data_IF_491661086037
#
_entry.id   IF_491661086037
#
_cell.length_a   1.000
_cell.length_b   1.000
_cell.length_c   1.000
_cell.angle_alpha   90.00
_cell.angle_beta   90.00
_cell.angle_gamma   90.00
#
_symmetry.space_group_name_H-M   'P 1'
#
loop_
_entity.id
_entity.type
_entity.pdbx_description
1 polymer ?
#
# COMPACT_ATOMS: atom_id res chain seq x y z
N UNK A 1 10.16 20.32 20.20
CA UNK A 1 9.96 19.92 18.66
C UNK A 1 10.47 18.66 18.13
N UNK A 2 9.69 17.57 17.52
CA UNK A 2 10.01 16.17 17.78
C UNK A 2 11.25 16.12 16.69
N UNK A 3 12.06 15.64 17.00
CA UNK A 3 12.91 15.36 16.23
C UNK A 3 13.59 14.35 15.33
N UNK A 4 13.43 14.71 14.05
CA UNK A 4 13.25 13.26 13.13
C UNK A 4 14.53 12.36 13.44
N UNK A 5 15.62 12.68 13.66
CA UNK A 5 17.14 11.77 13.67
C UNK A 5 16.81 10.79 15.20
N UNK A 6 16.13 11.09 16.19
CA UNK A 6 15.98 10.70 17.60
C UNK A 6 14.51 9.76 17.58
N UNK A 7 13.44 10.13 17.21
CA UNK A 7 12.23 9.72 16.94
C UNK A 7 11.69 9.39 15.92
N UNK A 8 12.45 9.33 14.49
CA UNK A 8 12.36 8.89 13.12
C UNK A 8 11.57 9.86 12.25
N UNK A 9 11.61 9.88 11.43
CA UNK A 9 10.67 11.03 10.44
C UNK A 9 9.77 10.64 10.20
N UNK A 10 9.24 9.41 10.09
CA UNK A 10 7.76 9.10 9.73
C UNK A 10 6.78 9.65 11.01
N UNK A 11 7.38 9.15 12.27
CA UNK A 11 6.43 9.51 13.33
C UNK A 11 6.43 11.14 13.34
N UNK A 12 7.45 12.06 12.90
CA UNK A 12 7.71 13.25 13.31
C UNK A 12 6.59 13.89 12.39
N UNK A 13 6.24 13.34 10.91
CA UNK A 13 5.65 13.68 9.73
C UNK A 13 3.69 13.31 9.91
N UNK A 14 3.52 12.42 10.61
CA UNK A 14 2.11 12.02 11.32
C UNK A 14 2.09 12.96 11.93
N UNK A 15 2.85 13.06 13.45
CA UNK A 15 2.77 13.74 14.59
C UNK A 15 2.28 15.57 13.75
N UNK A 16 3.12 16.29 13.08
CA UNK A 16 3.14 17.56 11.87
C UNK A 16 1.90 17.37 11.53
N UNK A 17 1.41 16.36 10.63
CA UNK A 17 0.66 16.59 9.92
C UNK A 17 -1.49 16.60 10.87
N UNK A 18 -0.96 16.01 12.01
CA UNK A 18 -2.04 16.10 13.02
C UNK A 18 -2.24 17.49 13.54
N UNK A 19 -0.95 18.28 14.38
CA UNK A 19 -0.82 19.61 14.49
C UNK A 19 -1.16 20.27 13.88
N UNK A 20 -1.08 19.95 12.11
CA UNK A 20 -1.68 21.13 10.86
C UNK A 20 -3.16 20.49 10.99
N UNK A 21 -3.63 19.71 11.08
CA UNK A 21 -5.43 19.57 10.89
C UNK A 21 -5.95 20.30 12.16
N UNK A 22 -5.07 20.30 13.21
CA UNK A 22 -5.92 20.85 14.76
C UNK A 22 -6.21 22.32 14.17
N UNK A 23 -4.42 23.02 14.06
CA UNK A 23 -4.41 24.87 13.46
C UNK A 23 -5.00 25.19 12.28
N UNK A 24 -5.42 24.14 11.41
CA UNK A 24 -6.29 24.67 10.11
C UNK A 24 -7.92 24.62 11.00
N UNK A 25 -8.14 23.86 11.83
CA UNK A 25 -9.15 24.03 12.37
C UNK A 25 -9.56 24.57 13.07
N UNK A 26 -9.05 24.97 13.90
CA UNK A 26 -9.09 26.69 14.77
C UNK A 26 -8.87 27.73 14.51
N UNK A 27 -7.96 27.58 12.85
CA UNK A 27 -8.15 28.98 11.74
C UNK A 27 -9.67 28.95 11.68
N UNK A 28 -9.78 27.68 11.30
CA UNK A 28 -11.45 27.68 10.44
C UNK A 28 -12.35 28.68 11.57
N UNK A 29 -12.29 27.93 12.80
CA UNK A 29 -13.35 28.62 13.77
C UNK A 29 -13.27 30.29 14.02
N UNK A 30 -12.20 30.11 13.62
CA UNK A 30 -11.62 32.02 14.29
C UNK A 30 -12.37 32.61 13.12
N UNK A 31 -12.13 32.28 11.79
CA UNK A 31 -12.78 33.16 10.34
C UNK A 31 -14.13 32.95 10.48
N UNK A 32 -14.99 32.03 11.25
CA UNK A 32 -16.08 31.65 11.27
C UNK A 32 -16.57 32.91 12.57
N UNK A 33 -15.97 32.95 13.50
CA UNK A 33 -16.59 33.94 14.37
C UNK A 33 -16.25 35.27 13.83
N UNK A 34 -15.55 35.81 13.08
CA UNK A 34 -15.21 36.85 12.17
C UNK A 34 -16.22 37.13 11.24
N UNK A 35 -16.23 36.42 10.66
CA UNK A 35 -17.58 36.42 9.65
C UNK A 35 -19.22 36.91 10.09
N UNK A 36 -19.04 36.27 11.66
CA UNK A 36 -20.42 35.79 12.33
C UNK A 36 -20.43 38.07 12.98
N UNK A 37 -19.28 38.57 13.33
CA UNK A 37 -19.11 39.93 13.75
C UNK A 37 -19.60 40.29 12.25
N UNK A 38 -18.85 40.52 11.29
CA UNK A 38 -19.13 41.49 9.81
C UNK A 38 -21.07 41.19 9.24
N UNK A 39 -21.15 39.96 9.59
CA UNK A 39 -22.06 39.97 8.83
C UNK A 39 -23.71 40.18 9.41
N UNK A 40 -23.42 40.38 10.47
CA UNK A 40 -24.70 40.90 11.86
C UNK A 40 -25.94 40.12 11.36
N UNK A 41 -25.63 38.82 10.84
CA UNK A 41 -26.76 38.03 10.63
C UNK A 41 -26.55 36.61 11.29
N UNK A 42 -27.17 37.05 13.14
CA UNK A 42 -26.63 36.16 14.20
C UNK A 42 -27.92 34.38 13.48
N UNK A 43 -28.38 34.57 12.72
CA UNK A 43 -29.48 33.46 12.57
C UNK A 43 -29.28 32.50 11.85
N UNK A 44 -28.18 32.47 11.09
CA UNK A 44 -27.56 31.20 10.11
C UNK A 44 -26.53 30.82 10.10
N UNK A 45 -25.68 31.62 10.94
CA UNK A 45 -24.20 31.49 11.87
C UNK A 45 -24.03 31.05 13.01
N UNK A 46 -25.36 30.86 13.74
CA UNK A 46 -25.39 30.48 15.35
C UNK A 46 -25.01 28.60 15.23
N UNK A 47 -24.83 28.12 14.25
CA UNK A 47 -24.65 26.86 14.37
C UNK A 47 -23.19 26.08 13.17
N UNK A 48 -22.54 26.86 12.92
CA UNK A 48 -21.28 26.54 12.15
C UNK A 48 -20.62 26.45 13.06
N UNK A 49 -20.29 27.54 14.22
CA UNK A 49 -19.15 27.66 15.14
C UNK A 49 -18.99 26.11 15.84
N UNK A 50 -20.68 26.09 16.13
CA UNK A 50 -20.63 24.47 17.09
C UNK A 50 -20.17 23.22 16.28
N UNK A 51 -20.42 23.10 15.31
CA UNK A 51 -20.17 22.21 14.06
C UNK A 51 -18.58 22.24 13.96
N UNK A 52 -17.68 23.82 14.06
CA UNK A 52 -16.04 23.68 14.00
C UNK A 52 -15.97 23.47 15.44
N UNK A 53 -16.59 23.83 16.56
CA UNK A 53 -15.94 23.32 17.31
C UNK A 53 -15.96 21.99 17.85
N UNK A 54 -17.10 21.20 17.68
CA UNK A 54 -17.32 19.94 17.17
C UNK A 54 -16.26 19.18 16.71
N UNK A 55 -15.67 19.81 15.52
CA UNK A 55 -14.83 19.30 14.67
C UNK A 55 -13.43 19.03 15.36
N UNK A 56 -13.27 20.31 16.10
CA UNK A 56 -11.49 20.53 17.05
C UNK A 56 -11.69 19.51 17.80
N UNK A 57 -12.68 19.29 18.90
CA UNK A 57 -12.69 18.17 19.83
C UNK A 57 -12.53 16.57 19.21
N UNK A 58 -13.19 16.50 17.86
CA UNK A 58 -13.19 15.29 17.40
C UNK A 58 -11.73 15.17 17.01
N UNK A 59 -11.08 16.28 16.81
CA UNK A 59 -9.59 15.68 16.19
C UNK A 59 -8.80 15.60 17.78
N UNK A 60 -9.18 16.20 18.65
CA UNK A 60 -8.35 16.09 19.68
C UNK A 60 -8.51 14.82 20.68
N UNK A 61 -9.79 14.23 20.33
CA UNK A 61 -10.27 12.73 20.70
C UNK A 61 -9.64 11.61 19.79
N UNK A 62 -9.81 12.05 18.78
CA UNK A 62 -9.21 11.03 17.46
C UNK A 62 -7.55 11.16 18.19
N UNK A 63 -7.05 12.04 17.99
CA UNK A 63 -5.37 12.33 18.11
C UNK A 63 -4.75 11.57 19.50
N UNK A 64 -6.12 11.72 20.43
CA UNK A 64 -5.37 11.12 21.95
C UNK A 64 -6.14 9.56 22.14
N UNK A 65 -6.64 8.45 21.24
CA UNK A 65 -6.99 7.55 21.26
C UNK A 65 -5.81 6.32 21.19
N UNK A 66 -5.99 5.51 21.93
CA UNK A 66 -5.02 4.44 21.35
C UNK A 66 -4.76 4.12 20.23
N UNK A 67 -5.75 4.35 19.15
CA UNK A 67 -5.31 4.08 17.42
C UNK A 67 -5.16 5.92 17.34
N UNK A 68 -5.01 7.24 17.79
CA UNK A 68 -4.55 8.06 17.42
C UNK A 68 -3.02 8.75 17.11
N UNK A 69 -2.15 9.23 18.10
CA UNK A 69 -1.29 9.09 17.30
C UNK A 69 -0.27 7.79 18.06
N UNK A 70 0.47 7.68 16.59
CA UNK A 70 2.09 5.92 16.94
C UNK A 70 2.57 6.30 18.31
N UNK A 71 3.01 5.57 18.62
CA UNK A 71 3.76 5.61 20.47
C UNK A 71 4.96 5.45 19.67
N UNK A 72 5.91 4.82 18.61
CA UNK A 72 7.00 4.92 18.19
C UNK A 72 6.82 5.36 16.89
N UNK A 73 8.18 5.41 16.05
CA UNK A 73 8.52 5.33 14.34
C UNK A 73 8.25 3.91 13.89
N UNK A 74 8.21 2.68 14.55
CA UNK A 74 7.72 1.63 13.83
C UNK A 74 6.37 1.11 14.14
N UNK A 75 5.53 2.05 15.02
CA UNK A 75 3.68 2.07 15.24
C UNK A 75 3.64 2.95 13.90
N UNK A 76 4.11 4.11 13.71
CA UNK A 76 4.25 4.71 12.85
C UNK A 76 4.30 3.93 11.11
N UNK A 77 5.21 3.42 10.68
CA UNK A 77 5.72 2.79 9.89
C UNK A 77 4.36 1.48 9.30
N UNK A 78 4.33 0.94 10.36
CA UNK A 78 3.22 0.16 10.88
C UNK A 78 1.76 0.55 9.90
N UNK A 79 1.27 1.48 10.53
CA UNK A 79 0.17 2.22 10.79
C UNK A 79 0.00 2.78 8.77
N UNK A 80 1.21 2.86 8.12
CA UNK A 80 1.29 3.58 7.07
C UNK A 80 1.16 2.31 6.25
N UNK A 81 1.69 1.15 6.52
CA UNK A 81 1.47 -0.14 5.39
C UNK A 81 0.34 -0.65 5.81
N UNK A 82 -0.36 -0.59 7.02
CA UNK A 82 -1.57 -0.77 7.18
C UNK A 82 -2.74 -0.49 6.61
N UNK A 83 -2.47 1.02 6.12
CA UNK A 83 -3.56 2.06 5.04
C UNK A 83 -3.71 1.69 4.11
N UNK A 84 -2.50 0.93 3.46
CA UNK A 84 -2.59 0.60 2.09
C UNK A 84 -3.04 -0.59 1.60
N UNK A 85 -3.12 -1.70 3.02
CA UNK A 85 -3.47 -2.80 2.55
C UNK A 85 -5.03 -3.50 2.41
N UNK A 86 -5.36 -2.79 2.18
CA UNK A 86 -7.40 -3.02 1.88
C UNK A 86 -7.10 -2.48 0.37
N UNK A 87 -6.48 -1.33 0.18
CA UNK A 87 -6.53 -1.14 -1.02
C UNK A 87 -5.65 -2.25 -2.08
N UNK A 88 -5.05 -2.50 -1.88
CA UNK A 88 -4.17 -3.80 -2.36
C UNK A 88 -5.03 -4.80 -2.36
N UNK A 89 -6.14 -5.29 -1.29
CA UNK A 89 -7.05 -6.01 -1.37
C UNK A 89 -8.09 -6.24 -2.63
N UNK A 90 -8.15 -4.88 -2.07
CA UNK A 90 -9.10 -4.48 -3.25
C UNK A 90 -9.15 -4.60 -4.70
N UNK A 91 -7.79 -4.45 -4.92
CA UNK A 91 -7.27 -3.89 -6.47
C UNK A 91 -6.78 -5.71 -7.16
N UNK A 92 -7.00 -6.54 -6.07
CA UNK A 92 -6.80 -8.34 -6.09
C UNK A 92 -8.15 -8.60 -6.42
N UNK A 93 -9.04 -7.87 -5.66
CA UNK A 93 -10.26 -8.31 -6.23
C UNK A 93 -10.83 -7.85 -7.51
N UNK A 94 -10.76 -6.79 -7.59
CA UNK A 94 -11.25 -6.25 -8.83
C UNK A 94 -10.76 -6.93 -10.01
N UNK A 95 -9.54 -7.32 -10.14
CA UNK A 95 -9.46 -8.56 -11.17
C UNK A 95 -9.53 -9.39 -11.19
N UNK A 96 -9.71 -10.30 -9.66
CA UNK A 96 -10.72 -11.04 -9.83
C UNK A 96 -12.08 -10.93 -10.07
N UNK A 97 -13.22 -10.17 -10.16
CA UNK A 97 -14.03 -9.65 -10.65
C UNK A 97 -14.08 -10.09 -12.15
N UNK A 98 -13.07 -8.55 -12.40
CA UNK A 98 -12.84 -8.70 -14.03
C UNK A 98 -12.88 -10.25 -15.10
N UNK A 99 -12.07 -11.43 -14.59
CA UNK A 99 -11.95 -12.53 -14.66
C UNK A 99 -13.22 -13.31 -14.58
N UNK A 100 -14.05 -13.05 -14.00
CA UNK A 100 -14.91 -13.90 -13.32
C UNK A 100 -16.20 -13.16 -14.58
N UNK A 101 -16.40 -12.17 -14.89
CA UNK A 101 -17.24 -11.62 -15.62
C UNK A 101 -16.86 -11.93 -17.36
N UNK A 102 -15.62 -12.00 -17.64
CA UNK A 102 -15.14 -11.74 -18.66
C UNK A 102 -15.82 -13.60 -19.14
N UNK A 103 -15.15 -14.68 -18.06
CA UNK A 103 -15.82 -15.88 -18.58
C UNK A 103 -17.47 -16.30 -18.20
N UNK A 104 -17.96 -15.35 -17.69
CA UNK A 104 -19.58 -15.42 -18.04
C UNK A 104 -20.21 -14.70 -18.95
N UNK A 105 -19.71 -13.45 -19.50
CA UNK A 105 -19.99 -12.99 -20.44
C UNK A 105 -20.22 -14.09 -21.88
N UNK A 106 -19.38 -15.36 -22.26
CA UNK A 106 -19.66 -16.19 -22.93
C UNK A 106 -20.63 -16.52 -23.28
N UNK A 107 -21.78 -16.72 -22.63
CA UNK A 107 -23.29 -17.72 -22.33
C UNK A 107 -24.55 -16.23 -22.72
N UNK A 108 -24.74 -15.28 -23.18
CA UNK A 108 -25.55 -14.33 -23.10
C UNK A 108 -25.53 -13.07 -24.25
N UNK A 109 -25.91 -13.79 -24.94
CA UNK A 109 -26.19 -13.09 -26.69
C UNK A 109 -27.63 -12.30 -26.69
N UNK A 110 -28.16 -11.57 -25.40
CA UNK A 110 -29.31 -10.97 -24.66
C UNK A 110 -28.88 -9.29 -25.35
N UNK A 111 -29.29 -8.83 -26.12
CA UNK A 111 -29.16 -7.18 -26.35
C UNK A 111 -30.07 -6.44 -25.53
N UNK A 112 -29.09 -5.81 -24.50
CA UNK A 112 -28.96 -5.25 -23.76
C UNK A 112 -29.12 -3.60 -24.50
N UNK A 113 -30.47 -2.89 -24.03
CA UNK A 113 -30.57 -1.63 -25.08
C UNK A 113 -30.25 -0.48 -24.29
N UNK A 114 -28.62 -0.49 -23.96
CA UNK A 114 -28.08 0.85 -23.06
C UNK A 114 -27.19 1.13 -24.85
N UNK A 115 -27.32 0.26 -26.09
CA UNK A 115 -26.48 1.07 -26.81
C UNK A 115 -27.31 2.41 -27.63
N UNK A 116 -28.65 2.80 -27.10
CA UNK A 116 -29.27 4.05 -27.10
C UNK A 116 -28.81 5.43 -26.43
N UNK A 117 -27.78 5.44 -25.33
CA UNK A 117 -27.06 6.25 -24.37
C UNK A 117 -26.24 6.81 -25.25
N UNK A 118 -25.24 6.01 -26.18
CA UNK A 118 -23.64 6.07 -26.80
C UNK A 118 -22.89 6.34 -25.83
N UNK A 119 -23.09 5.10 -24.84
CA UNK A 119 -21.91 4.71 -23.68
C UNK A 119 -21.46 3.48 -24.36
N UNK A 120 -20.40 3.71 -25.44
CA UNK A 120 -19.88 2.33 -25.94
C UNK A 120 -19.68 1.07 -24.43
N UNK A 121 -20.66 -0.05 -24.58
CA UNK A 121 -19.80 -0.88 -23.61
C UNK A 121 -18.83 -1.02 -23.88
N UNK A 122 -17.93 -1.57 -22.84
CA UNK A 122 -16.57 -2.05 -22.58
C UNK A 122 -16.46 -3.28 -23.17
N UNK A 123 -15.18 -3.31 -24.55
CA UNK A 123 -15.08 -4.03 -24.75
C UNK A 123 -14.82 -5.69 -24.13
N UNK A 124 -15.67 -7.31 -24.30
CA UNK A 124 -15.42 -8.19 -23.77
C UNK A 124 -13.75 -8.45 -24.08
N UNK A 125 -13.06 -9.11 -22.64
CA UNK A 125 -11.66 -8.99 -23.00
C UNK A 125 -11.45 -10.38 -24.22
N UNK A 126 -10.25 -10.51 -24.94
CA UNK A 126 -10.37 -11.52 -25.97
C UNK A 126 -9.47 -12.95 -24.79
N UNK A 127 -9.56 -13.68 -25.77
CA UNK A 127 -8.87 -14.95 -24.78
C UNK A 127 -7.42 -15.06 -24.18
N UNK A 128 -6.56 -13.87 -25.31
CA UNK A 128 -5.24 -13.56 -24.61
C UNK A 128 -4.98 -12.97 -23.77
N UNK A 129 -5.61 -11.37 -23.89
CA UNK A 129 -6.16 -10.71 -22.86
C UNK A 129 -6.60 -11.34 -21.43
N UNK A 130 -7.58 -12.00 -21.52
CA UNK A 130 -7.87 -13.15 -20.54
C UNK A 130 -7.01 -13.60 -20.04
N UNK A 131 -6.15 -14.51 -20.65
CA UNK A 131 -4.79 -14.87 -20.03
C UNK A 131 -3.48 -14.21 -19.60
N UNK A 132 -3.77 -13.11 -20.29
CA UNK A 132 -2.53 -11.93 -19.52
C UNK A 132 -3.11 -12.00 -18.10
N UNK A 133 -4.56 -11.31 -17.82
CA UNK A 133 -4.97 -10.77 -16.85
C UNK A 133 -5.40 -11.78 -15.17
N UNK A 134 -4.96 -13.03 -16.04
CA UNK A 134 -4.82 -14.21 -15.09
C UNK A 134 -3.57 -14.33 -14.22
N UNK A 135 -2.62 -14.22 -15.70
CA UNK A 135 -1.11 -13.81 -14.84
C UNK A 135 -0.99 -12.72 -13.96
N UNK A 136 -1.54 -11.92 -14.09
CA UNK A 136 -1.14 -9.96 -13.77
C UNK A 136 -1.71 -10.48 -12.41
N UNK A 137 -2.67 -10.97 -12.05
CA UNK A 137 -3.99 -11.65 -11.04
C UNK A 137 -2.87 -12.15 -9.88
N UNK A 138 -2.01 -13.28 -10.62
CA UNK A 138 -1.33 -13.68 -9.82
C UNK A 138 0.00 -13.37 -8.96
N UNK A 139 0.21 -12.12 -9.94
CA UNK A 139 1.81 -11.07 -9.63
C UNK A 139 0.53 -10.54 -8.43
N UNK A 140 -0.27 -10.01 -8.14
CA UNK A 140 -0.78 -8.98 -8.02
C UNK A 140 -1.55 -9.66 -6.50
N UNK A 141 -1.67 -11.18 -6.12
CA UNK A 141 -1.80 -12.21 -5.15
C UNK A 141 -0.33 -12.24 -4.15
N UNK A 142 0.38 -12.40 -4.63
CA UNK A 142 2.01 -12.24 -4.11
C UNK A 142 2.29 -10.94 -4.14
N UNK A 143 2.23 -9.86 -4.54
CA UNK A 143 2.93 -8.78 -4.14
C UNK A 143 1.55 -8.41 -2.74
N UNK A 144 0.13 -8.40 -2.58
CA UNK A 144 -0.44 -8.65 -1.06
C UNK A 144 0.18 -9.53 -0.32
N UNK A 145 0.36 -10.78 -0.97
CA UNK A 145 1.01 -11.32 -0.10
C UNK A 145 2.60 -11.18 1.03
N UNK A 146 3.44 -10.77 -0.04
CA UNK A 146 4.58 -9.91 0.54
C UNK A 146 4.48 -8.89 1.61
N UNK A 147 3.29 -8.11 1.21
CA UNK A 147 2.88 -6.79 2.16
C UNK A 147 2.28 -7.05 3.47
N UNK A 148 1.44 -8.10 3.57
CA UNK A 148 1.09 -8.52 4.49
C UNK A 148 1.82 -9.17 5.31
N UNK A 149 2.74 -9.84 5.33
CA UNK A 149 3.97 -10.63 5.07
C UNK A 149 4.84 -9.47 5.87
N UNK A 150 5.02 -8.28 5.50
CA UNK A 150 5.76 -7.25 5.82
C UNK A 150 5.46 -6.81 7.23
N UNK A 151 3.84 -6.21 7.22
CA UNK A 151 2.98 -6.08 8.75
C UNK A 151 3.44 -6.64 9.42
N UNK A 152 2.91 -8.11 9.39
CA UNK A 152 2.55 -9.62 10.32
C UNK A 152 3.95 -9.58 10.43
N UNK A 153 5.31 -10.29 10.26
CA UNK A 153 6.43 -10.27 10.65
C UNK A 153 7.15 -9.59 10.77
N UNK A 154 7.86 -8.58 10.31
CA UNK A 154 8.20 -7.27 10.55
C UNK A 154 7.78 -6.34 11.27
N UNK A 155 7.08 -5.69 10.75
CA UNK A 155 6.29 -4.57 11.85
C UNK A 155 5.08 -4.61 12.92
N UNK A 156 5.28 -5.81 12.77
CA UNK A 156 4.70 -6.20 14.16
C UNK A 156 5.63 -6.92 15.85
N UNK A 157 7.04 -7.20 15.12
CA UNK A 157 8.23 -7.81 15.68
C UNK A 157 8.43 -6.32 16.80
N UNK A 158 8.02 -6.58 18.13
CA UNK A 158 8.19 -5.58 19.01
C UNK A 158 9.86 -5.38 19.41
N UNK A 159 10.41 -5.84 18.90
CA UNK A 159 11.91 -5.24 19.17
C UNK A 159 12.43 -3.76 18.77
N UNK A 160 12.56 -3.39 19.74
CA UNK A 160 13.50 -1.46 20.17
C UNK A 160 14.67 -1.94 18.94
N UNK A 161 14.94 -2.73 18.55
CA UNK A 161 16.02 -2.81 17.97
C UNK A 161 16.67 -2.32 16.38
N UNK A 162 15.19 -1.60 15.98
CA UNK A 162 15.65 -1.32 14.38
C UNK A 162 16.10 0.13 14.44
N UNK A 163 16.83 0.99 13.81
CA UNK A 163 16.94 1.94 13.65
C UNK A 163 16.22 2.95 13.15
N UNK A 164 16.16 4.07 13.68
CA UNK A 164 14.36 4.58 12.95
C UNK A 164 14.73 4.74 11.58
N UNK A 165 15.98 5.43 11.03
CA UNK A 165 16.78 5.65 9.65
C UNK A 165 15.59 4.50 8.29
N UNK A 166 16.34 3.18 9.11
CA UNK A 166 15.82 1.93 8.15
C UNK A 166 14.62 1.90 8.12
N UNK A 167 13.69 2.59 9.48
CA UNK A 167 12.09 2.38 9.18
C UNK A 167 11.69 3.34 8.71
N UNK A 168 12.13 4.72 8.44
CA UNK A 168 11.97 5.50 7.68
C UNK A 168 11.86 5.21 5.80
N UNK A 169 13.09 4.46 5.82
CA UNK A 169 13.19 4.03 4.52
C UNK A 169 12.10 2.76 3.85
N UNK A 170 11.89 1.89 5.09
CA UNK A 170 10.47 1.16 4.43
C UNK A 170 8.97 1.79 4.48
N UNK A 171 8.87 2.94 5.33
CA UNK A 171 7.63 3.90 5.35
C UNK A 171 7.44 4.27 3.42
N UNK A 172 8.11 5.09 2.51
CA UNK A 172 7.55 4.94 1.59
C UNK A 172 7.27 4.12 0.70
N UNK A 173 7.43 2.90 0.73
CA UNK A 173 8.05 1.32 -0.37
C UNK A 173 6.26 1.17 -0.07
N UNK A 174 5.75 1.16 0.86
CA UNK A 174 3.70 0.27 1.04
C UNK A 174 3.32 1.51 -0.10
N UNK A 175 3.07 2.75 -0.15
CA UNK A 175 2.23 3.37 -1.16
C UNK A 175 2.75 3.20 -2.51
N UNK A 176 4.16 3.03 -2.74
CA UNK A 176 4.69 3.31 -4.01
C UNK A 176 4.32 1.89 -4.67
N UNK A 177 4.44 0.45 -3.92
CA UNK A 177 3.82 -0.70 -4.40
C UNK A 177 2.66 -0.62 -4.53
N UNK A 178 1.20 0.33 -3.85
CA UNK A 178 -0.24 0.18 -4.00
C UNK A 178 0.06 0.54 -5.68
N UNK A 179 0.74 2.21 -5.42
CA UNK A 179 0.76 2.59 -6.81
C UNK A 179 1.06 1.86 -8.02
N UNK A 180 2.56 1.23 -7.99
CA UNK A 180 2.51 0.51 -8.86
C UNK A 180 1.78 -1.03 -9.15
N UNK A 181 0.86 -1.23 -8.46
CA UNK A 181 0.01 -2.19 -8.34
C UNK A 181 -1.49 -1.39 -9.09
N UNK A 182 -1.60 -0.30 -8.57
CA UNK A 182 -3.08 0.17 -9.12
C UNK A 182 -2.58 0.72 -10.78
N UNK A 183 -1.40 1.32 -11.05
CA UNK A 183 -1.42 1.34 -12.14
C UNK A 183 -1.25 0.45 -13.32
N UNK A 184 -0.78 -0.51 -12.66
CA UNK A 184 -0.84 -2.18 -13.51
C UNK A 184 -2.31 -2.59 -13.90
N UNK A 185 -2.85 -2.94 -12.40
CA UNK A 185 -4.59 -2.70 -12.63
C UNK A 185 -4.93 -1.66 -14.02
N UNK A 186 -4.74 -1.08 -13.65
CA UNK A 186 -5.52 0.27 -15.12
C UNK A 186 -4.80 -0.39 -16.46
N UNK A 187 -4.06 -0.85 -16.71
CA UNK A 187 -3.64 -1.49 -18.03
C UNK A 187 -4.24 -2.97 -18.72
N UNK A 188 -5.46 -3.27 -17.68
CA UNK A 188 -6.09 -4.40 -17.71
C UNK A 188 -7.59 -4.37 -18.63
N UNK A 189 -8.06 -2.94 -18.45
CA UNK A 189 -8.91 -2.90 -19.09
C UNK A 189 -8.78 -2.86 -21.06
N UNK A 190 -10.12 -3.42 -21.33
CA UNK A 190 -9.77 -4.09 -23.23
C UNK A 190 -10.11 -2.29 -23.63
N UNK A 191 -9.77 -2.45 -24.98
CA UNK A 191 -8.67 -3.11 -25.32
C UNK A 191 -7.00 -3.05 -24.71
N UNK A 192 -6.30 -4.02 -24.31
CA UNK A 192 -5.05 -4.13 -23.50
C UNK A 192 -3.78 -4.16 -24.31
N UNK A 193 -3.37 -2.71 -23.49
CA UNK A 193 -1.53 -2.71 -24.67
C UNK A 193 -0.58 -3.35 -24.34
N UNK A 194 -0.26 -4.57 -24.76
CA UNK A 194 1.00 -5.06 -24.26
C UNK A 194 1.93 -4.54 -23.89
N UNK A 195 2.86 -4.07 -24.57
CA UNK A 195 4.03 -2.78 -24.07
C UNK A 195 3.50 -1.77 -22.38
N UNK A 196 1.86 -1.32 -22.63
CA UNK A 196 1.70 -0.73 -21.13
C UNK A 196 1.83 -1.76 -20.45
N UNK A 197 0.99 -3.38 -20.46
CA UNK A 197 0.96 -3.76 -19.26
C UNK A 197 2.68 -4.40 -18.58
N UNK A 198 3.35 -4.50 -19.63
CA UNK A 198 5.04 -5.13 -19.46
C UNK A 198 5.40 -3.65 -18.85
N UNK A 199 5.47 -2.39 -19.28
CA UNK A 199 5.46 -1.12 -18.80
C UNK A 199 5.80 -1.51 -17.30
N UNK A 200 4.06 -1.18 -17.31
CA UNK A 200 3.70 -0.96 -15.41
C UNK A 200 4.55 -2.30 -15.07
N UNK A 201 4.74 -3.42 -15.21
CA UNK A 201 5.16 -4.78 -14.85
C UNK A 201 7.00 -4.20 -13.96
N UNK A 202 7.43 -4.00 -15.41
CA UNK A 202 8.89 -3.39 -15.30
C UNK A 202 8.79 -2.38 -13.78
N UNK A 203 7.93 -1.61 -13.83
CA UNK A 203 7.82 -0.60 -12.58
C UNK A 203 7.34 -1.32 -11.52
N UNK A 204 6.63 -2.03 -11.03
CA UNK A 204 6.27 -2.44 -10.57
C UNK A 204 7.49 -3.68 -9.68
N UNK A 205 8.57 -4.00 -10.47
CA UNK A 205 9.47 -5.51 -10.31
C UNK A 205 10.56 -4.20 -9.60
N UNK A 206 10.40 -2.98 -9.84
CA UNK A 206 11.55 -1.19 -9.39
C UNK A 206 11.10 -1.45 -8.23
N UNK A 207 9.93 -1.18 -7.60
CA UNK A 207 9.52 -1.50 -6.26
C UNK A 207 9.52 -2.49 -5.93
N UNK A 208 9.91 -3.84 -5.96
CA UNK A 208 9.52 -5.12 -5.48
C UNK A 208 11.05 -5.21 -5.00
N UNK A 209 12.34 -5.22 -5.78
CA UNK A 209 13.73 -4.78 -5.61
C UNK A 209 13.95 -3.91 -4.44
N UNK A 210 13.68 -2.47 -4.73
CA UNK A 210 13.58 -1.60 -3.54
C UNK A 210 13.68 -2.06 -2.18
N UNK A 211 12.08 -3.16 -2.04
CA UNK A 211 11.45 -3.86 -0.79
C UNK A 211 12.41 -5.28 -0.48
N UNK A 212 12.85 -5.70 -1.78
CA UNK A 212 14.17 -6.55 -0.93
C UNK A 212 15.35 -5.69 -0.51
N UNK A 213 15.70 -4.60 -1.23
CA UNK A 213 17.36 -4.15 -0.56
C UNK A 213 16.84 -3.92 0.59
N UNK A 214 15.90 -3.33 0.98
CA UNK A 214 15.59 -2.66 2.42
C UNK A 214 15.23 -3.55 3.37
N UNK A 215 14.62 -5.04 2.94
CA UNK A 215 14.43 -6.07 4.12
C UNK A 215 15.52 -6.80 4.08
N UNK A 216 16.42 -6.62 3.12
CA UNK A 216 17.38 -7.49 3.27
C UNK A 216 18.59 -6.50 4.34
N UNK A 217 18.78 -5.53 4.61
CA UNK A 217 19.80 -4.86 4.88
C UNK A 217 19.29 -5.28 6.57
N UNK A 218 17.95 -5.63 6.78
CA UNK A 218 17.51 -5.61 8.37
C UNK A 218 17.78 -7.10 8.49
N UNK A 219 18.25 -8.15 7.40
CA UNK A 219 18.35 -8.97 8.16
C UNK A 219 19.94 -9.25 8.50
N UNK A 220 21.22 -8.17 7.77
CA UNK A 220 22.34 -8.47 7.77
C UNK A 220 22.58 -7.28 9.35
N UNK A 221 22.00 -7.34 9.90
CA UNK A 221 22.26 -6.19 11.22
C UNK A 221 22.66 -7.32 12.00
N UNK A 222 23.97 -7.19 12.42
CA UNK A 222 24.20 -7.96 13.53
C UNK A 222 23.68 -8.05 14.93
N UNK A 223 22.77 -7.55 15.19
CA UNK A 223 21.86 -7.48 16.59
C UNK A 223 20.46 -8.56 16.16
N UNK A 224 20.34 -8.74 14.49
CA UNK A 224 19.25 -9.39 14.81
C UNK A 224 18.72 -10.76 14.83
N UNK A 225 20.40 -11.40 15.00
CA UNK A 225 20.82 -13.00 15.15
C UNK A 225 20.39 -13.78 16.72
N UNK A 226 20.42 -12.54 17.48
CA UNK A 226 20.07 -12.92 18.96
C UNK A 226 18.22 -12.79 19.26
N UNK A 227 17.82 -12.11 18.24
CA UNK A 227 16.20 -11.90 18.50
C UNK A 227 15.58 -12.84 18.15
N UNK A 228 16.11 -14.13 17.42
CA UNK A 228 14.69 -15.17 17.15
C UNK A 228 15.53 -16.68 17.84
N UNK A 229 16.53 -16.67 18.80
CA UNK A 229 17.16 -17.53 19.45
C UNK A 229 16.38 -17.64 20.85
N UNK A 230 15.62 -16.68 21.17
CA UNK A 230 14.94 -16.64 22.51
C UNK A 230 13.93 -17.76 22.88
N UNK A 231 13.64 -18.96 22.23
CA UNK A 231 12.61 -19.85 22.40
C UNK A 231 13.64 -21.77 22.35
N UNK A 232 15.36 -21.39 22.26
CA UNK A 232 14.99 -23.01 22.24
C UNK A 232 16.75 -22.70 23.23
N UNK A 233 16.09 -23.06 24.59
CA UNK A 233 17.21 -23.79 25.89
C UNK A 233 17.34 -25.52 25.34
N UNK A 234 18.16 -25.07 24.18
CA UNK A 234 19.46 -26.59 24.56
C UNK A 234 19.94 -25.88 22.97
N UNK A 235 21.23 -26.63 22.99
CA UNK A 235 22.21 -26.77 21.66
C UNK A 235 23.02 -25.89 21.53
N UNK A 236 24.57 -26.33 21.19
CA UNK A 236 25.74 -26.06 20.62
C UNK A 236 25.32 -25.52 19.28
N UNK A 237 25.81 -24.19 19.15
CA UNK A 237 26.28 -23.17 18.12
C UNK A 237 26.72 -24.24 16.87
N UNK A 238 25.89 -23.74 15.84
CA UNK A 238 26.14 -24.66 14.33
C UNK A 238 26.20 -22.67 13.82
N UNK A 239 27.27 -22.50 13.17
CA UNK A 239 27.51 -21.46 12.58
C UNK A 239 26.97 -20.85 10.99
N UNK A 240 25.60 -21.67 10.94
CA UNK A 240 25.40 -21.50 9.79
C UNK A 240 23.67 -21.50 9.19
N UNK A 241 22.51 -21.55 9.95
CA UNK A 241 21.30 -21.31 9.77
C UNK A 241 21.25 -20.18 9.35
N UNK A 242 20.98 -19.75 8.09
CA UNK A 242 20.50 -18.73 7.09
C UNK A 242 18.91 -18.57 8.04
N UNK A 243 18.31 -17.70 8.54
CA UNK A 243 17.45 -16.90 8.95
C UNK A 243 16.02 -17.34 8.31
N UNK A 244 14.59 -18.12 8.64
CA UNK A 244 13.89 -19.15 8.34
C UNK A 244 12.95 -18.15 7.58
N UNK A 245 12.95 -16.57 7.98
CA UNK A 245 12.07 -15.64 7.84
C UNK A 245 12.79 -14.82 6.76
N UNK A 246 14.36 -14.76 6.26
CA UNK A 246 14.90 -14.52 5.05
C UNK A 246 14.93 -15.28 4.27
N UNK A 247 14.91 -16.84 4.41
CA UNK A 247 14.24 -17.82 3.33
C UNK A 247 13.29 -17.52 2.45
N UNK A 248 12.21 -16.85 3.09
CA UNK A 248 10.34 -17.33 2.91
C UNK A 248 10.67 -15.65 2.14
N UNK A 249 11.39 -15.22 2.64
CA UNK A 249 11.32 -13.29 1.92
C UNK A 249 11.60 -13.73 0.59
N UNK A 250 13.08 -14.53 0.47
CA UNK A 250 13.53 -14.37 -0.43
C UNK A 250 12.88 -15.39 -1.88
N UNK A 251 12.08 -16.50 -1.08
CA UNK A 251 11.40 -17.33 -2.19
C UNK A 251 10.30 -16.76 -2.75
N UNK A 252 9.35 -15.43 -1.89
CA UNK A 252 8.46 -14.85 -2.35
C UNK A 252 8.72 -13.88 -3.59
N UNK A 253 10.25 -13.07 -3.45
CA UNK A 253 10.67 -12.51 -3.91
C UNK A 253 10.93 -13.05 -5.49
N UNK A 254 11.60 -14.31 -5.32
CA UNK A 254 12.23 -15.63 -6.70
C UNK A 254 10.14 -15.66 -7.31
N UNK A 255 9.11 -15.52 -6.63
CA UNK A 255 7.74 -16.02 -7.10
C UNK A 255 7.38 -15.27 -7.71
N UNK A 256 7.52 -13.86 -6.92
CA UNK A 256 7.07 -12.04 -7.49
C UNK A 256 7.82 -12.84 -9.22
N UNK A 257 9.03 -12.75 -9.04
CA UNK A 257 9.57 -12.31 -9.91
C UNK A 257 9.89 -13.13 -11.33
N UNK A 258 9.55 -14.29 -11.23
CA UNK A 258 9.08 -15.10 -12.40
C UNK A 258 7.90 -15.23 -12.88
N UNK A 259 6.56 -14.67 -11.94
CA UNK A 259 5.56 -14.55 -11.81
C UNK A 259 5.48 -13.28 -13.20
N UNK A 260 6.15 -12.09 -13.26
CA UNK A 260 5.83 -11.08 -13.91
C UNK A 260 7.09 -11.25 -15.50
N UNK A 261 7.94 -12.14 -14.89
CA UNK A 261 8.44 -12.60 -16.43
C UNK A 261 7.05 -13.71 -17.36
N UNK A 262 6.56 -13.96 -16.47
CA UNK A 262 5.22 -14.95 -17.22
C UNK A 262 4.45 -14.34 -17.54
N UNK A 263 4.03 -13.05 -16.52
CA UNK A 263 2.95 -12.26 -17.05
C UNK A 263 3.28 -11.03 -18.18
N UNK A 264 4.49 -10.84 -18.69
CA UNK A 264 4.70 -10.27 -19.82
C UNK A 264 5.47 -11.09 -20.98
N UNK A 265 4.79 -11.90 -20.95
CA UNK A 265 5.03 -13.20 -22.30
C UNK A 265 6.51 -13.04 -22.58
N UNK A 266 6.42 -13.64 -23.57
CA UNK A 266 7.88 -13.95 -24.43
C UNK A 266 8.57 -12.75 -25.14
N UNK A 267 9.65 -12.08 -24.64
CA UNK A 267 10.22 -11.34 -25.25
C UNK A 267 10.79 -11.50 -26.64
N UNK A 268 9.84 -11.21 -27.66
CA UNK A 268 10.31 -11.06 -29.40
C UNK A 268 11.48 -10.32 -29.03
N UNK A 269 12.57 -11.03 -28.95
CA UNK A 269 13.82 -10.63 -29.51
C UNK A 269 13.88 -11.59 -31.03
N UNK A 270 13.42 -9.78 -31.79
CA UNK A 270 13.69 -10.35 -33.01
C UNK A 270 15.02 -10.64 -33.57
N UNK A 271 15.08 -12.07 -33.67
CA UNK A 271 15.98 -12.72 -35.27
C UNK A 271 15.31 -11.32 -36.56
N UNK A 272 16.32 -10.73 -36.53
CA UNK A 272 16.90 -9.36 -37.93
C UNK A 272 17.30 -10.42 -38.45
N UNK A 273 17.33 -11.03 -39.34
CA UNK A 273 18.08 -11.20 -40.53
C UNK A 273 18.88 -10.63 -41.61
#
# INVERSE_FOLDING_TARGET
MFNGSVHGATLTKESASVVIEVITSVQALATTFLEIEDSGERARSGEDWLVRTGAIHALIEMARSNDGLPKDNLAAVRRHWLKDAGALEDGVREVGEMIEDAQNETETDEDDGWDELGIEPSQPLTEEELKRTKKVLSVLRLCNLLHQKVITEILSTSSSTWANSVLDELAPLSPALLSACDELVSTLDSPQEADSVKTELDALKGVIDRIRDRLSLLYNHPDSTALLDGVSLNQTIPTNRRNPMEKWFNTCFDQILKAIQLAAGPSNVGTES
#
